data_IF_700777050986
#
_entry.id   IF_700777050986
#
_cell.length_a   1.000
_cell.length_b   1.000
_cell.length_c   1.000
_cell.angle_alpha   90.00
_cell.angle_beta   90.00
_cell.angle_gamma   90.00
#
_symmetry.space_group_name_H-M   'P 1'
#
loop_
_entity.id
_entity.type
_entity.pdbx_description
1 polymer ?
#
# COMPACT_ATOMS: atom_id res chain seq x y z
N UNK A 1 -27.47 80.94 -35.07
CA UNK A 1 -26.94 79.41 -34.63
C UNK A 1 -27.76 78.96 -34.52
N UNK A 2 -28.97 78.49 -35.44
CA UNK A 2 -30.19 77.54 -35.30
C UNK A 2 -29.72 75.61 -34.93
N UNK A 3 -29.63 76.09 -33.50
CA UNK A 3 -29.34 74.80 -32.38
C UNK A 3 -30.71 73.71 -33.50
N UNK A 4 -30.11 72.41 -33.52
CA UNK A 4 -30.58 71.57 -34.04
C UNK A 4 -31.71 70.69 -32.88
N UNK A 5 -32.90 71.23 -32.68
CA UNK A 5 -33.59 70.68 -31.65
C UNK A 5 -34.52 69.63 -32.29
N UNK A 6 -33.75 68.86 -33.25
CA UNK A 6 -34.54 67.85 -33.32
C UNK A 6 -33.66 66.46 -32.65
N UNK A 7 -32.65 66.39 -32.57
CA UNK A 7 -31.56 65.18 -31.83
C UNK A 7 -31.94 65.73 -30.33
N UNK A 8 -32.18 66.02 -29.61
CA UNK A 8 -32.78 66.06 -28.29
C UNK A 8 -34.35 64.95 -28.07
N UNK A 9 -35.03 65.53 -29.05
CA UNK A 9 -36.21 64.42 -29.05
C UNK A 9 -36.25 62.62 -29.48
N UNK A 10 -34.98 62.95 -30.12
CA UNK A 10 -34.90 61.22 -30.84
C UNK A 10 -34.24 60.93 -29.27
N UNK A 11 -33.20 61.72 -28.69
CA UNK A 11 -32.73 61.05 -27.75
C UNK A 11 -33.81 60.63 -26.34
N UNK A 12 -34.25 61.74 -26.35
CA UNK A 12 -35.36 61.60 -25.12
C UNK A 12 -36.68 60.44 -25.64
N UNK A 13 -37.14 60.03 -26.78
CA UNK A 13 -37.65 58.90 -27.19
C UNK A 13 -36.98 57.95 -27.23
N UNK A 14 -35.75 57.76 -27.67
CA UNK A 14 -34.40 56.45 -27.08
C UNK A 14 -34.43 56.45 -25.49
N UNK A 15 -34.21 57.05 -24.99
CA UNK A 15 -34.46 57.21 -23.35
C UNK A 15 -35.49 56.72 -22.83
N UNK A 16 -36.79 57.50 -23.65
CA UNK A 16 -38.27 56.51 -22.96
C UNK A 16 -38.36 55.48 -23.50
N UNK A 17 -38.08 54.57 -25.08
CA UNK A 17 -38.25 53.35 -24.98
C UNK A 17 -37.29 52.54 -24.35
N UNK A 18 -35.59 52.62 -23.95
CA UNK A 18 -35.32 52.27 -22.75
C UNK A 18 -35.64 52.60 -21.23
N UNK A 19 -36.10 53.06 -21.12
CA UNK A 19 -37.66 53.06 -19.78
C UNK A 19 -38.49 52.22 -19.80
N UNK A 20 -38.88 51.43 -20.85
CA UNK A 20 -39.78 50.50 -20.76
C UNK A 20 -38.85 49.22 -19.82
N UNK A 21 -39.82 49.32 -18.99
CA UNK A 21 -39.16 48.38 -17.62
C UNK A 21 -40.01 46.89 -18.76
N UNK A 22 -38.52 46.06 -18.84
CA UNK A 22 -38.61 44.68 -19.18
C UNK A 22 -39.01 43.99 -18.15
N UNK A 23 -40.68 44.21 -17.94
CA UNK A 23 -41.33 43.34 -17.68
C UNK A 23 -41.26 42.14 -17.68
N UNK A 24 -40.78 41.06 -16.70
CA UNK A 24 -40.89 39.74 -17.41
C UNK A 24 -42.33 38.86 -17.73
N UNK A 25 -42.56 38.16 -18.06
CA UNK A 25 -43.99 37.67 -18.93
C UNK A 25 -44.54 37.76 -18.14
N UNK A 26 -46.05 38.74 -18.09
CA UNK A 26 -47.33 38.97 -17.88
C UNK A 26 -48.29 37.60 -16.60
N UNK A 27 -48.10 36.58 -17.85
CA UNK A 27 -48.40 35.18 -17.58
C UNK A 27 -47.63 34.50 -16.25
N UNK A 28 -46.60 34.36 -16.40
CA UNK A 28 -45.47 33.53 -15.52
C UNK A 28 -45.42 34.38 -14.00
N UNK A 29 -46.07 35.67 -13.91
CA UNK A 29 -46.24 36.67 -12.80
C UNK A 29 -46.79 36.25 -12.23
N UNK A 30 -48.34 36.19 -12.84
CA UNK A 30 -49.49 35.99 -12.39
C UNK A 30 -49.93 34.62 -11.70
N UNK A 31 -49.08 33.36 -12.84
CA UNK A 31 -49.31 32.32 -12.41
C UNK A 31 -48.37 32.15 -10.54
N UNK A 32 -47.28 32.89 -10.55
CA UNK A 32 -46.38 32.62 -9.70
C UNK A 32 -47.44 33.36 -8.41
N UNK A 33 -47.57 34.12 -8.49
CA UNK A 33 -48.43 35.22 -7.41
C UNK A 33 -50.07 33.87 -6.89
N UNK A 34 -50.82 33.66 -8.09
CA UNK A 34 -51.89 33.04 -7.81
C UNK A 34 -51.07 32.05 -7.09
N UNK A 35 -50.47 30.63 -7.36
CA UNK A 35 -49.72 29.89 -6.89
C UNK A 35 -49.39 29.85 -5.15
N UNK A 36 -48.61 30.93 -5.17
CA UNK A 36 -47.59 31.05 -3.77
C UNK A 36 -48.50 31.80 -2.84
N UNK A 37 -49.52 32.51 -3.19
CA UNK A 37 -50.36 33.65 -2.31
C UNK A 37 -51.25 32.80 -0.68
N UNK A 38 -51.80 31.79 -1.11
CA UNK A 38 -52.11 30.75 -0.18
C UNK A 38 -50.90 29.34 0.13
N UNK A 39 -50.10 29.47 -0.42
CA UNK A 39 -49.17 28.26 -0.18
C UNK A 39 -48.44 28.04 1.08
N UNK A 40 -48.51 27.33 1.88
CA UNK A 40 -47.74 26.94 2.90
C UNK A 40 -46.30 25.68 2.71
N UNK A 41 -45.42 26.84 3.21
CA UNK A 41 -44.14 25.56 2.93
C UNK A 41 -43.90 24.69 4.18
N UNK A 42 -45.10 24.67 5.35
CA UNK A 42 -45.00 23.55 6.36
C UNK A 42 -45.40 22.22 6.34
N UNK A 43 -46.50 22.57 5.45
CA UNK A 43 -47.32 21.48 5.16
C UNK A 43 -46.77 20.76 3.96
N UNK A 44 -47.66 19.60 4.18
CA UNK A 44 -47.24 18.59 3.18
C UNK A 44 -47.99 18.49 2.23
N UNK A 45 -47.61 18.11 1.13
CA UNK A 45 -48.39 18.46 -0.12
C UNK A 45 -49.27 17.33 -0.87
N UNK A 46 -49.99 16.80 0.25
CA UNK A 46 -50.78 15.48 -0.06
C UNK A 46 -52.32 16.08 0.24
N UNK A 47 -53.53 15.65 -0.49
CA UNK A 47 -54.54 15.73 -0.39
C UNK A 47 -55.21 15.32 0.97
N UNK A 48 -55.12 14.34 1.50
CA UNK A 48 -55.23 13.62 2.62
C UNK A 48 -54.37 13.55 3.69
N UNK A 49 -54.52 13.84 4.44
CA UNK A 49 -52.80 14.04 5.68
C UNK A 49 -52.96 12.21 6.09
N UNK A 50 -53.77 11.54 5.62
CA UNK A 50 -53.33 10.32 6.53
C UNK A 50 -52.31 9.46 5.10
N UNK A 51 -52.27 10.16 3.85
CA UNK A 51 -51.46 9.57 3.21
C UNK A 51 -50.38 10.21 3.17
N UNK A 52 -49.06 9.57 2.39
CA UNK A 52 -47.55 9.77 2.73
C UNK A 52 -47.50 10.43 1.53
N UNK A 53 -46.43 11.32 1.54
CA UNK A 53 -46.10 11.98 0.03
C UNK A 53 -45.43 10.66 -0.66
N UNK A 54 -45.81 10.45 -1.62
CA UNK A 54 -44.94 9.50 -2.60
C UNK A 54 -43.23 10.18 -2.66
N UNK A 55 -42.13 9.68 -2.41
CA UNK A 55 -41.12 10.71 -2.99
C UNK A 55 -39.81 9.14 -3.66
N UNK A 56 -39.93 9.71 -5.05
CA UNK A 56 -39.09 8.95 -5.58
C UNK A 56 -37.70 9.57 -5.45
N UNK A 57 -36.84 8.68 -5.46
CA UNK A 57 -35.29 9.23 -5.05
C UNK A 57 -33.97 8.27 -5.65
N UNK A 58 -33.12 9.21 -6.66
CA UNK A 58 -32.01 8.70 -7.00
C UNK A 58 -31.00 9.38 -6.84
N UNK A 59 -29.91 8.65 -7.15
CA UNK A 59 -28.63 9.52 -7.40
C UNK A 59 -28.01 8.96 -8.34
N UNK A 60 -27.10 10.66 -8.57
CA UNK A 60 -26.13 10.20 -9.65
C UNK A 60 -24.64 10.75 -9.24
N UNK A 61 -23.65 9.53 -9.96
CA UNK A 61 -22.47 9.70 -9.47
C UNK A 61 -21.90 10.73 -10.69
N UNK A 62 -21.31 11.68 -10.34
CA UNK A 62 -19.98 12.37 -10.86
C UNK A 62 -18.89 12.19 -10.82
N UNK A 63 -17.93 11.84 -9.22
CA UNK A 63 -16.41 11.85 -9.27
C UNK A 63 -16.59 11.43 -7.69
N UNK A 64 -15.81 10.05 -8.08
CA UNK A 64 -14.75 10.36 -6.79
C UNK A 64 -13.83 10.60 -6.18
N UNK A 65 -13.80 11.98 -5.19
CA UNK A 65 -12.97 13.05 -5.00
C UNK A 65 -11.72 12.45 -4.11
N UNK A 66 -11.94 11.55 -3.05
CA UNK A 66 -10.78 11.01 -2.48
C UNK A 66 -11.32 9.88 -1.70
N UNK A 67 -10.76 8.64 -1.19
CA UNK A 67 -11.12 7.76 -0.53
C UNK A 67 -9.75 8.13 0.80
N UNK A 68 -10.41 8.37 1.75
CA UNK A 68 -9.44 8.55 2.84
C UNK A 68 -9.35 7.56 3.82
N UNK A 69 -8.18 6.34 3.51
CA UNK A 69 -8.18 5.02 4.09
C UNK A 69 -7.86 5.15 5.97
N UNK A 70 -7.79 6.01 6.19
CA UNK A 70 -7.03 6.33 7.50
C UNK A 70 -8.44 7.23 8.68
N UNK A 71 -9.13 7.69 7.85
CA UNK A 71 -10.24 8.31 8.42
C UNK A 71 -11.29 7.48 8.59
N UNK A 72 -11.25 6.41 7.06
CA UNK A 72 -12.17 5.95 7.08
C UNK A 72 -13.47 6.90 6.24
N UNK A 73 -13.05 7.40 5.26
CA UNK A 73 -13.86 8.45 4.57
C UNK A 73 -14.20 8.36 3.10
N UNK A 74 -15.70 8.52 2.46
CA UNK A 74 -15.15 8.69 1.12
C UNK A 74 -15.76 9.98 0.89
N UNK A 75 -15.25 10.79 -0.57
CA UNK A 75 -15.58 11.88 -0.51
C UNK A 75 -16.26 11.66 -1.91
N UNK A 76 -17.13 12.00 -2.03
CA UNK A 76 -17.72 11.82 -3.58
C UNK A 76 -18.25 13.27 -3.74
N UNK A 77 -18.52 13.57 -5.59
CA UNK A 77 -19.63 14.44 -6.05
C UNK A 77 -20.69 13.75 -6.03
N UNK A 78 -22.10 14.35 -5.86
CA UNK A 78 -22.89 13.90 -6.48
C UNK A 78 -24.26 15.04 -6.88
N UNK A 79 -25.21 14.44 -7.61
CA UNK A 79 -26.39 15.06 -7.55
C UNK A 79 -27.14 13.77 -6.91
N UNK A 80 -28.22 14.52 -5.97
CA UNK A 80 -29.38 13.57 -5.60
C UNK A 80 -30.79 14.14 -6.61
N UNK A 81 -31.36 13.07 -7.13
CA UNK A 81 -32.87 12.99 -7.89
C UNK A 81 -33.79 13.14 -6.82
N UNK A 82 -34.96 14.13 -6.75
CA UNK A 82 -35.66 14.18 -5.87
C UNK A 82 -37.22 14.48 -6.52
N UNK A 83 -37.93 13.49 -6.48
CA UNK A 83 -39.27 13.41 -7.24
C UNK A 83 -40.24 13.33 -6.29
N UNK A 84 -41.12 14.13 -6.51
CA UNK A 84 -42.44 14.13 -5.76
C UNK A 84 -43.76 14.76 -6.38
N UNK A 85 -45.03 14.96 -5.97
CA UNK A 85 -45.93 15.51 -6.55
C UNK A 85 -46.35 16.04 -5.48
N UNK A 86 -47.00 17.73 -5.62
CA UNK A 86 -47.32 18.60 -4.70
C UNK A 86 -48.59 18.78 -5.47
N UNK A 87 -49.60 18.40 -4.58
CA UNK A 87 -51.20 18.82 -5.11
C UNK A 87 -51.45 20.56 -5.07
N UNK A 88 -50.91 21.43 -4.19
CA UNK A 88 -51.18 22.48 -4.37
C UNK A 88 -50.56 23.35 -5.73
N UNK A 89 -49.74 22.79 -6.43
CA UNK A 89 -49.00 23.24 -7.14
C UNK A 89 -49.83 22.90 -8.61
N UNK A 90 -50.67 22.58 -8.74
CA UNK A 90 -51.28 22.53 -10.02
C UNK A 90 -51.98 23.42 -10.56
N UNK A 91 -52.05 23.84 -11.93
CA UNK A 91 -52.48 24.60 -12.66
C UNK A 91 -52.90 24.36 -13.88
N UNK A 92 -53.88 24.97 -14.88
CA UNK A 92 -53.91 25.02 -16.56
C UNK A 92 -53.49 26.04 -17.00
N UNK A 93 -52.76 25.52 -17.84
CA UNK A 93 -51.41 25.85 -19.07
C UNK A 93 -52.52 26.73 -19.54
N UNK A 94 -53.43 27.07 -19.91
CA UNK A 94 -54.10 27.03 -21.48
C UNK A 94 -54.54 28.80 -21.02
N UNK A 95 -54.98 29.13 -19.05
CA UNK A 95 -55.01 29.95 -18.39
C UNK A 95 -53.62 31.31 -18.45
N UNK A 96 -52.51 30.53 -18.40
CA UNK A 96 -51.17 31.20 -17.97
C UNK A 96 -50.43 31.15 -19.48
N UNK A 97 -50.91 31.08 -20.49
CA UNK A 97 -49.91 31.28 -21.29
C UNK A 97 -49.23 30.15 -22.13
N UNK A 98 -50.32 28.82 -21.70
CA UNK A 98 -49.55 27.87 -22.54
C UNK A 98 -48.02 27.52 -21.48
N UNK A 99 -48.09 27.85 -20.23
CA UNK A 99 -46.94 27.60 -19.42
C UNK A 99 -46.99 26.26 -18.62
N UNK A 100 -46.15 25.55 -19.17
CA UNK A 100 -46.17 24.00 -19.04
C UNK A 100 -45.23 23.80 -17.47
N UNK A 101 -44.11 24.44 -17.59
CA UNK A 101 -43.45 24.34 -16.06
C UNK A 101 -42.94 25.46 -15.81
N UNK A 102 -42.79 25.35 -14.72
CA UNK A 102 -42.00 27.26 -14.03
C UNK A 102 -41.01 26.40 -12.77
N UNK A 103 -39.80 27.19 -12.54
CA UNK A 103 -38.60 27.00 -11.77
C UNK A 103 -38.76 27.97 -10.31
N UNK A 104 -39.14 27.37 -9.40
CA UNK A 104 -39.32 27.71 -8.21
C UNK A 104 -37.91 27.51 -6.76
N UNK A 105 -37.80 28.43 -6.59
CA UNK A 105 -36.60 28.53 -5.50
C UNK A 105 -37.18 27.63 -4.74
N UNK A 106 -36.14 26.55 -3.72
CA UNK A 106 -36.31 25.53 -2.80
C UNK A 106 -37.02 26.62 -1.61
N UNK A 107 -36.70 27.72 -1.02
CA UNK A 107 -37.13 28.22 0.05
C UNK A 107 -38.42 28.70 -0.57
N UNK A 108 -39.31 28.30 -1.43
CA UNK A 108 -40.84 28.86 -1.48
C UNK A 108 -41.53 27.97 -1.67
N UNK A 109 -41.54 26.57 -1.55
CA UNK A 109 -42.21 24.95 -1.36
C UNK A 109 -41.45 24.34 -0.58
N UNK A 110 -42.96 23.56 -0.26
CA UNK A 110 -42.53 22.81 0.96
C UNK A 110 -41.16 21.57 -0.17
N UNK A 111 -40.32 20.88 1.02
CA UNK A 111 -38.84 20.23 0.59
C UNK A 111 -38.63 19.22 1.49
N UNK A 112 -38.83 18.15 1.17
CA UNK A 112 -38.69 16.36 1.53
C UNK A 112 -37.04 16.86 2.44
N UNK A 113 -36.88 16.28 3.61
CA UNK A 113 -36.27 16.51 4.43
C UNK A 113 -34.97 15.22 4.43
N UNK A 114 -34.39 15.02 3.17
CA UNK A 114 -33.33 13.83 2.80
C UNK A 114 -32.19 13.78 3.16
N UNK A 115 -31.60 13.71 4.32
CA UNK A 115 -30.37 13.66 4.72
C UNK A 115 -29.55 12.19 4.56
N UNK A 116 -28.10 12.17 4.62
CA UNK A 116 -27.46 11.41 4.14
C UNK A 116 -26.81 10.63 6.13
N UNK A 117 -27.24 9.66 5.80
CA UNK A 117 -27.43 9.53 8.00
C UNK A 117 -25.76 9.11 8.17
N UNK A 118 -25.41 8.64 7.48
CA UNK A 118 -23.99 8.19 7.69
C UNK A 118 -22.52 8.98 7.17
N UNK A 119 -23.28 10.46 7.55
CA UNK A 119 -22.25 11.47 6.81
C UNK A 119 -21.03 11.68 8.29
N UNK A 120 -20.19 12.21 7.23
CA UNK A 120 -18.48 12.31 8.03
C UNK A 120 -17.82 13.96 7.94
N UNK A 121 -19.32 14.76 7.42
CA UNK A 121 -19.01 16.15 7.52
C UNK A 121 -19.59 16.56 8.57
N UNK A 122 -19.03 18.02 8.97
CA UNK A 122 -19.26 18.97 10.24
C UNK A 122 -21.13 19.41 9.53
N UNK A 123 -21.58 19.81 8.01
CA UNK A 123 -22.61 19.94 7.75
C UNK A 123 -23.36 18.85 7.02
N UNK A 124 -24.57 18.55 7.94
CA UNK A 124 -25.87 17.52 7.12
C UNK A 124 -26.12 18.10 6.01
N UNK A 125 -26.70 19.26 5.47
CA UNK A 125 -27.05 19.69 4.09
C UNK A 125 -25.97 19.83 3.63
N UNK A 126 -25.00 19.92 2.75
CA UNK A 126 -24.03 19.73 2.16
C UNK A 126 -24.28 20.21 0.55
N UNK A 127 -26.00 20.17 0.39
CA UNK A 127 -26.11 20.94 -1.19
C UNK A 127 -26.24 21.98 -1.62
N UNK A 128 -26.20 22.36 -2.92
CA UNK A 128 -26.20 23.79 -3.19
C UNK A 128 -27.85 23.82 -3.98
N UNK A 129 -28.42 24.84 -3.30
CA UNK A 129 -29.76 25.08 -3.43
C UNK A 129 -30.59 25.56 -4.54
N UNK A 130 -30.44 24.61 -5.91
CA UNK A 130 -30.68 24.64 -6.69
C UNK A 130 -32.33 24.87 -6.91
N UNK A 131 -32.75 25.42 -8.31
CA UNK A 131 -34.40 25.45 -7.97
C UNK A 131 -35.21 24.05 -8.62
N UNK A 132 -36.38 24.10 -8.35
CA UNK A 132 -37.34 23.05 -8.13
C UNK A 132 -37.71 23.33 -9.52
N UNK A 133 -37.94 22.30 -10.50
CA UNK A 133 -38.98 22.02 -11.73
C UNK A 133 -39.97 21.77 -11.40
N UNK A 134 -41.56 22.63 -11.69
CA UNK A 134 -42.40 22.27 -11.20
C UNK A 134 -43.38 22.10 -12.63
N UNK A 135 -44.22 21.00 -12.86
CA UNK A 135 -45.12 20.65 -14.33
C UNK A 135 -46.38 21.03 -13.54
N UNK A 136 -47.29 21.24 -14.69
CA UNK A 136 -48.67 21.90 -14.28
C UNK A 136 -49.39 20.81 -13.84
N UNK A 137 -49.03 19.47 -13.68
CA UNK A 137 -49.63 18.51 -13.37
C UNK A 137 -49.10 18.63 -12.21
N UNK A 138 -48.13 19.19 -11.44
CA UNK A 138 -47.93 19.19 -9.84
C UNK A 138 -46.79 18.39 -9.40
N UNK A 139 -46.43 17.96 -10.36
CA UNK A 139 -44.48 17.39 -10.76
C UNK A 139 -43.44 17.68 -10.92
N UNK A 140 -42.68 18.14 -8.96
CA UNK A 140 -41.79 18.74 -8.65
C UNK A 140 -40.69 17.53 -8.82
N UNK A 141 -39.37 18.08 -9.47
CA UNK A 141 -38.39 17.56 -9.81
C UNK A 141 -37.13 18.61 -9.34
N UNK A 142 -36.64 17.86 -8.16
CA UNK A 142 -34.92 18.91 -7.23
C UNK A 142 -33.58 18.17 -7.44
N UNK A 143 -32.84 18.54 -7.82
CA UNK A 143 -31.43 18.20 -8.68
C UNK A 143 -30.51 18.80 -7.92
N UNK A 144 -30.51 18.94 -6.60
CA UNK A 144 -29.36 19.67 -6.04
C UNK A 144 -27.81 18.59 -6.27
N UNK A 145 -26.82 19.43 -6.52
CA UNK A 145 -25.78 19.19 -6.35
C UNK A 145 -25.26 19.37 -5.58
N UNK A 146 -23.54 18.08 -4.81
CA UNK A 146 -22.95 18.31 -3.44
C UNK A 146 -21.84 17.65 -3.21
N UNK A 147 -21.56 18.06 -2.51
CA UNK A 147 -20.01 17.07 -2.10
C UNK A 147 -20.17 16.58 -0.71
N UNK A 148 -20.26 14.64 -0.74
CA UNK A 148 -20.89 14.00 0.40
C UNK A 148 -19.69 13.65 0.83
N UNK A 149 -19.18 13.52 2.33
CA UNK A 149 -18.28 12.75 3.20
C UNK A 149 -18.73 11.47 3.69
N UNK A 150 -18.76 10.62 3.41
CA UNK A 150 -19.29 9.50 4.30
C UNK A 150 -18.63 8.45 4.94
N UNK A 151 -18.94 8.03 5.34
CA UNK A 151 -18.04 7.03 6.81
C UNK A 151 -18.18 5.73 5.82
N UNK A 152 -16.97 5.12 5.65
CA UNK A 152 -16.86 3.88 5.03
C UNK A 152 -16.02 2.96 5.68
N UNK A 153 -16.13 1.74 6.36
CA UNK A 153 -15.47 0.76 6.88
C UNK A 153 -14.87 -0.02 5.24
N UNK A 154 -12.90 0.20 5.50
CA UNK A 154 -12.36 0.02 4.62
C UNK A 154 -11.48 -0.96 5.22
N UNK A 155 -11.64 -2.40 4.54
CA UNK A 155 -10.73 -3.80 4.47
C UNK A 155 -9.42 -3.23 3.66
N UNK A 156 -8.23 -3.17 4.41
CA UNK A 156 -6.88 -3.23 3.74
C UNK A 156 -6.68 -4.78 3.44
N UNK A 157 -7.06 -5.58 3.68
CA UNK A 157 -5.81 -7.13 4.21
C UNK A 157 -5.85 -7.29 2.50
N UNK A 158 -6.65 -7.01 1.80
CA UNK A 158 -5.78 -7.43 0.19
C UNK A 158 -5.29 -5.99 0.09
N UNK A 159 -4.80 -5.20 0.32
CA UNK A 159 -4.36 -4.25 -0.55
C UNK A 159 -2.67 -4.59 -1.24
N UNK A 160 -2.51 -4.26 -2.09
CA UNK A 160 -3.08 -2.82 -3.13
C UNK A 160 -4.08 -3.96 -4.13
N UNK A 161 -4.15 -5.39 -3.99
CA UNK A 161 -5.62 -5.97 -4.59
C UNK A 161 -7.08 -6.01 -4.25
N UNK A 162 -7.57 -5.13 -3.39
CA UNK A 162 -8.89 -4.72 -2.77
C UNK A 162 -9.56 -4.06 -3.49
N UNK A 163 -10.97 -4.50 -3.31
CA UNK A 163 -12.43 -4.16 -3.69
C UNK A 163 -12.70 -3.43 -2.85
N UNK A 164 -13.25 -2.34 -2.17
CA UNK A 164 -13.85 -1.52 -1.31
C UNK A 164 -15.38 -1.18 -1.53
N UNK A 165 -16.35 -1.39 -0.47
CA UNK A 165 -17.66 -1.09 -0.82
C UNK A 165 -18.43 0.06 0.55
N UNK A 166 -18.50 1.29 -0.03
CA UNK A 166 -18.64 2.30 0.81
C UNK A 166 -20.16 2.47 0.60
N UNK A 167 -21.10 2.33 1.72
CA UNK A 167 -22.30 2.57 1.28
C UNK A 167 -22.91 4.06 1.70
N UNK A 168 -23.91 4.52 0.96
CA UNK A 168 -24.64 5.73 0.85
C UNK A 168 -25.65 5.82 1.48
N UNK A 169 -26.27 6.06 2.73
CA UNK A 169 -27.37 6.38 3.39
C UNK A 169 -28.43 6.98 2.97
N UNK A 170 -29.22 6.79 2.87
CA UNK A 170 -30.05 8.34 2.56
C UNK A 170 -31.65 8.50 3.30
N UNK A 171 -31.78 9.52 3.89
CA UNK A 171 -33.38 8.60 4.75
C UNK A 171 -33.77 10.17 5.27
N UNK A 172 -35.35 10.29 5.42
CA UNK A 172 -35.67 11.50 6.08
C UNK A 172 -35.55 11.65 7.51
N UNK A 173 -34.82 13.04 7.86
CA UNK A 173 -34.53 12.68 9.36
C UNK A 173 -35.99 12.97 10.19
N UNK A 174 -36.78 13.42 10.14
CA UNK A 174 -38.29 13.57 11.10
C UNK A 174 -39.41 13.12 10.67
N UNK A 175 -39.26 12.35 9.50
CA UNK A 175 -40.82 12.10 8.81
C UNK A 175 -40.38 10.19 8.88
N UNK A 176 -41.33 9.41 9.43
CA UNK A 176 -41.82 8.37 9.08
C UNK A 176 -42.38 7.69 7.93
N UNK A 177 -41.82 6.74 7.78
CA UNK A 177 -42.84 5.68 6.38
C UNK A 177 -43.97 6.25 6.31
N UNK A 178 -44.77 6.21 7.08
CA UNK A 178 -46.22 6.61 7.10
C UNK A 178 -46.59 8.10 6.33
N UNK A 179 -45.56 9.47 6.67
CA UNK A 179 -45.70 10.68 6.07
C UNK A 179 -44.61 10.47 4.89
N UNK A 180 -43.63 9.87 4.88
CA UNK A 180 -42.95 9.83 3.64
C UNK A 180 -42.79 8.52 3.33
N UNK A 181 -43.32 8.37 2.08
CA UNK A 181 -43.05 6.82 1.66
C UNK A 181 -41.82 7.02 0.21
N UNK A 182 -40.41 6.50 0.69
CA UNK A 182 -39.55 7.12 -0.13
C UNK A 182 -39.29 5.65 -0.87
N UNK A 183 -39.07 5.64 -2.40
CA UNK A 183 -38.94 5.10 -3.46
C UNK A 183 -37.88 5.50 -4.16
N UNK A 184 -37.17 3.96 -4.79
CA UNK A 184 -36.11 3.75 -5.57
C UNK A 184 -36.82 4.18 -7.10
N UNK A 185 -36.06 5.39 -7.73
CA UNK A 185 -35.84 5.79 -8.97
C UNK A 185 -35.69 5.07 -9.93
N UNK A 186 -34.56 4.28 -9.26
CA UNK A 186 -34.03 3.01 -10.24
C UNK A 186 -32.74 2.33 -8.98
N UNK A 187 -33.18 0.52 -9.90
CA UNK A 187 -32.24 0.02 -8.60
C UNK A 187 -30.54 0.16 -8.55
N UNK A 188 -30.10 1.18 -9.81
CA UNK A 188 -28.77 1.74 -9.42
C UNK A 188 -28.69 2.86 -9.43
N UNK A 189 -27.67 3.44 -9.02
CA UNK A 189 -27.20 5.03 -9.30
C UNK A 189 -26.85 5.40 -10.73
N UNK A 190 -27.26 6.60 -11.21
CA UNK A 190 -26.70 6.95 -12.68
C UNK A 190 -25.59 7.24 -12.78
N UNK A 191 -24.85 6.34 -13.47
CA UNK A 191 -23.09 6.70 -13.63
C UNK A 191 -22.78 7.12 -14.87
N UNK A 192 -23.77 7.59 -15.86
CA UNK A 192 -23.84 8.16 -17.25
C UNK A 192 -22.59 9.22 -17.29
N UNK A 193 -22.44 10.36 -16.73
CA UNK A 193 -21.66 11.50 -16.15
C UNK A 193 -20.58 11.21 -15.23
N UNK A 194 -19.79 9.71 -15.03
CA UNK A 194 -18.94 9.47 -14.04
C UNK A 194 -17.86 9.95 -14.72
N UNK A 195 -16.87 10.65 -14.22
CA UNK A 195 -15.38 10.87 -14.38
C UNK A 195 -15.01 9.83 -14.20
N UNK A 196 -13.83 8.95 -14.24
CA UNK A 196 -12.91 8.02 -14.16
C UNK A 196 -11.91 8.43 -13.33
N UNK A 197 -11.48 7.57 -12.18
CA UNK A 197 -10.34 7.83 -11.44
C UNK A 197 -9.47 7.34 -11.48
N UNK A 198 -8.14 7.91 -11.36
CA UNK A 198 -6.71 7.17 -11.92
C UNK A 198 -6.56 5.93 -10.43
N UNK A 199 -7.02 6.03 -9.99
CA UNK A 199 -6.45 5.06 -8.60
C UNK A 199 -7.80 4.01 -8.35
N UNK A 200 -8.59 4.65 -8.54
CA UNK A 200 -10.77 3.86 -8.47
C UNK A 200 -10.74 3.24 -9.59
N UNK A 201 -10.97 2.05 -9.93
CA UNK A 201 -12.56 1.31 -10.84
C UNK A 201 -13.66 1.37 -10.46
N UNK A 202 -14.78 2.29 -10.73
CA UNK A 202 -15.96 1.97 -10.39
C UNK A 202 -16.30 0.64 -11.26
N UNK A 203 -17.06 0.04 -10.48
CA UNK A 203 -18.27 -1.46 -10.70
C UNK A 203 -19.26 -1.20 -10.35
N UNK A 204 -19.87 -0.67 -10.11
CA UNK A 204 -21.22 -0.51 -9.39
C UNK A 204 -21.66 0.22 -8.64
N UNK A 205 -23.00 0.78 -8.64
CA UNK A 205 -23.57 1.62 -7.59
C UNK A 205 -25.24 1.13 -7.38
N UNK A 206 -25.24 -0.28 -6.30
CA UNK A 206 -26.65 -0.58 -6.62
C UNK A 206 -27.13 -0.09 -5.56
N UNK A 207 -28.41 0.43 -5.65
CA UNK A 207 -29.27 1.08 -4.88
C UNK A 207 -30.27 -0.52 -4.26
N UNK A 208 -30.75 0.13 -2.45
CA UNK A 208 -31.27 -0.63 -2.01
C UNK A 208 -32.67 -0.03 -0.87
N UNK A 209 -33.75 0.32 -1.12
CA UNK A 209 -35.03 0.13 -0.06
C UNK A 209 -34.81 -0.72 0.87
N UNK A 210 -34.42 0.16 2.61
CA UNK A 210 -34.70 -0.47 3.86
C UNK A 210 -35.92 -0.10 3.80
N UNK A 211 -36.58 -0.87 5.15
CA UNK A 211 -37.27 -0.10 6.50
C UNK A 211 -36.82 -0.74 7.75
N UNK A 212 -37.06 0.14 8.43
CA UNK A 212 -36.00 -0.35 9.81
C UNK A 212 -37.31 0.27 10.97
N UNK A 213 -37.71 -0.92 11.63
CA UNK A 213 -38.31 -0.71 13.17
C UNK A 213 -37.33 -0.19 14.12
N UNK A 214 -37.74 0.42 15.43
CA UNK A 214 -36.95 0.53 15.97
C UNK A 214 -38.00 0.73 17.27
N UNK A 215 -37.30 -0.08 18.50
CA UNK A 215 -38.13 -0.56 19.59
C UNK A 215 -38.90 0.92 20.36
N UNK A 216 -38.63 1.91 20.00
CA UNK A 216 -38.84 3.91 20.26
C UNK A 216 -40.01 3.57 19.88
N UNK A 217 -40.20 3.02 18.42
CA UNK A 217 -41.51 3.82 18.14
C UNK A 217 -41.88 2.07 16.76
N UNK A 218 -43.23 2.66 16.86
CA UNK A 218 -44.24 1.59 15.61
C UNK A 218 -43.73 1.42 14.63
N UNK A 219 -43.58 2.82 13.92
CA UNK A 219 -43.81 3.17 12.42
C UNK A 219 -42.56 3.11 11.82
N UNK A 220 -42.53 2.41 10.40
CA UNK A 220 -41.46 2.18 9.68
C UNK A 220 -40.76 3.11 9.55
N UNK A 221 -39.37 3.80 9.68
CA UNK A 221 -38.63 4.33 9.47
C UNK A 221 -38.12 3.73 7.51
N UNK A 222 -38.13 4.64 6.72
CA UNK A 222 -37.63 4.19 4.90
C UNK A 222 -36.01 4.91 5.25
N UNK A 223 -35.12 4.23 4.55
CA UNK A 223 -34.17 4.48 3.99
C UNK A 223 -33.73 3.71 2.60
N UNK A 224 -32.92 4.81 1.73
CA UNK A 224 -32.14 3.92 0.69
C UNK A 224 -30.98 3.94 1.01
N UNK A 225 -30.18 2.80 0.48
CA UNK A 225 -28.57 2.94 0.59
C UNK A 225 -28.25 2.79 -0.89
N UNK A 226 -27.18 3.67 -1.48
CA UNK A 226 -26.55 3.34 -2.44
C UNK A 226 -25.44 2.63 -2.17
N UNK A 227 -24.53 1.78 -2.67
CA UNK A 227 -23.69 0.82 -2.79
C UNK A 227 -22.12 1.05 -3.17
N UNK A 228 -21.31 2.60 -3.09
CA UNK A 228 -20.57 2.36 -3.80
C UNK A 228 -19.45 1.02 -4.38
N UNK A 229 -19.26 0.63 -5.16
CA UNK A 229 -18.14 -1.04 -5.53
C UNK A 229 -17.27 -0.02 -6.15
N UNK A 230 -15.92 -0.15 -5.59
CA UNK A 230 -15.01 0.52 -6.54
C UNK A 230 -13.87 -0.83 -6.30
N UNK A 231 -12.70 -0.54 -7.38
CA UNK A 231 -11.39 -1.88 -7.54
C UNK A 231 -10.09 -0.85 -7.15
N UNK A 232 -9.38 -0.96 -6.73
CA UNK A 232 -7.98 -0.62 -6.63
C UNK A 232 -7.27 -0.57 -7.90
N UNK A 233 -6.83 -0.03 -8.49
CA UNK A 233 -6.09 0.05 -9.79
C UNK A 233 -4.59 -0.07 -8.78
N UNK A 234 -3.82 -1.85 -9.17
CA UNK A 234 -2.78 -1.76 -8.42
C UNK A 234 -1.49 -1.64 -8.63
N UNK A 235 -1.65 -1.52 -10.53
CA UNK A 235 -0.18 -1.14 -11.03
C UNK A 235 1.07 -0.13 -10.37
N UNK A 236 0.41 0.92 -10.05
CA UNK A 236 1.18 2.03 -9.32
C UNK A 236 1.94 1.84 -7.83
N UNK A 237 1.17 1.09 -7.30
CA UNK A 237 1.56 0.20 -5.72
C UNK A 237 2.40 -0.88 -6.14
N UNK A 238 2.13 -1.87 -7.01
CA UNK A 238 3.08 -2.90 -7.52
C UNK A 238 4.73 -2.47 -7.68
N UNK A 239 4.73 -1.64 -8.56
CA UNK A 239 6.17 -0.87 -9.26
C UNK A 239 7.27 0.09 -8.41
N UNK A 240 5.92 0.78 -7.43
CA UNK A 240 6.84 2.09 -6.46
C UNK A 240 7.00 0.91 -5.04
N UNK A 241 6.11 0.06 -5.14
CA UNK A 241 6.40 -0.71 -3.23
C UNK A 241 6.81 -1.57 -3.41
N UNK A 242 7.01 -2.73 -4.40
CA UNK A 242 7.05 -3.92 -5.08
C UNK A 242 8.29 -3.97 -4.91
N UNK A 243 8.68 -3.25 -6.36
CA UNK A 243 10.05 -3.32 -7.36
C UNK A 243 11.25 -2.44 -6.28
N UNK A 244 10.77 -1.83 -5.61
CA UNK A 244 12.22 -0.86 -4.57
C UNK A 244 12.47 -2.60 -4.07
N UNK A 245 11.61 -2.92 -3.02
CA UNK A 245 11.66 -4.18 -2.05
C UNK A 245 12.67 -5.16 -2.60
N UNK A 246 12.04 -5.74 -3.56
CA UNK A 246 12.74 -6.70 -4.67
C UNK A 246 14.78 -6.84 -4.81
N UNK A 247 14.35 -5.50 -5.31
CA UNK A 247 15.87 -4.76 -5.63
C UNK A 247 16.52 -4.31 -3.92
N UNK A 248 16.21 -3.63 -2.98
CA UNK A 248 17.09 -3.95 -1.72
C UNK A 248 17.25 -5.19 -1.54
N UNK A 249 16.42 -6.60 -1.53
CA UNK A 249 16.19 -7.73 -0.87
C UNK A 249 17.46 -8.46 -2.27
N UNK A 250 17.14 -8.30 -2.95
CA UNK A 250 18.68 -8.64 -4.02
C UNK A 250 19.94 -8.34 -3.70
N UNK A 251 20.17 -6.68 -3.05
CA UNK A 251 21.30 -6.33 -2.84
C UNK A 251 21.87 -6.74 -1.84
N UNK A 252 21.26 -7.30 -0.56
CA UNK A 252 21.63 -8.10 0.58
C UNK A 252 21.59 -9.39 0.04
N UNK A 253 21.50 -9.87 -0.24
CA UNK A 253 21.58 -11.63 -1.15
C UNK A 253 23.14 -11.28 -1.75
N UNK A 254 23.05 -10.16 -2.93
CA UNK A 254 24.50 -10.15 -3.62
C UNK A 254 25.77 -9.82 -2.50
N UNK A 255 25.35 -8.86 -1.45
CA UNK A 255 26.62 -9.22 -0.42
C UNK A 255 27.11 -10.60 0.16
N UNK A 256 26.14 -11.71 -0.12
CA UNK A 256 26.96 -12.86 0.10
C UNK A 256 28.17 -13.09 -0.84
N UNK A 257 27.97 -13.01 -2.05
CA UNK A 257 29.02 -12.88 -2.84
C UNK A 257 30.69 -12.90 -2.82
N UNK A 258 30.49 -11.54 -2.51
CA UNK A 258 31.58 -10.52 -1.93
C UNK A 258 32.68 -11.33 -1.15
N UNK A 259 34.02 -11.60 -1.10
CA UNK A 259 34.89 -12.09 -0.86
C UNK A 259 34.98 -11.46 1.00
N UNK A 260 35.25 -12.20 2.28
CA UNK A 260 35.36 -11.29 3.30
C UNK A 260 36.23 -10.48 3.37
N UNK A 261 37.79 -10.27 2.80
CA UNK A 261 38.76 -10.04 2.27
C UNK A 261 38.97 -8.38 1.59
N UNK A 262 37.29 -8.04 1.01
CA UNK A 262 36.92 -7.60 0.60
C UNK A 262 36.91 -5.64 1.36
N UNK A 263 36.82 -5.69 2.66
CA UNK A 263 36.40 -4.78 3.45
C UNK A 263 34.56 -4.07 3.35
N UNK A 264 34.73 -4.10 2.54
CA UNK A 264 33.29 -3.45 2.23
C UNK A 264 31.90 -4.25 1.97
N UNK A 265 32.04 -5.40 2.36
CA UNK A 265 30.91 -6.86 2.56
C UNK A 265 29.57 -5.92 3.90
N UNK A 266 30.62 -5.77 4.68
CA UNK A 266 29.73 -5.41 6.25
C UNK A 266 29.32 -3.30 5.87
N UNK A 267 30.12 -2.98 4.85
CA UNK A 267 29.59 -1.51 4.43
C UNK A 267 28.14 -1.65 3.78
N UNK A 268 28.49 -2.48 2.52
CA UNK A 268 26.95 -2.82 1.86
C UNK A 268 25.95 -2.84 2.68
N UNK A 269 25.94 -3.91 3.44
CA UNK A 269 25.06 -4.45 4.40
C UNK A 269 24.50 -3.66 5.02
N UNK A 270 25.25 -2.59 5.68
CA UNK A 270 24.26 -1.51 6.13
C UNK A 270 23.86 -0.60 6.05
N UNK A 271 24.17 -0.11 3.99
CA UNK A 271 23.62 0.84 3.33
C UNK A 271 22.29 0.03 3.04
N UNK A 272 22.32 -1.56 2.72
CA UNK A 272 20.94 -2.07 2.20
C UNK A 272 19.95 -2.20 3.60
N UNK A 273 20.62 -2.31 4.71
CA UNK A 273 19.69 -1.83 6.06
C UNK A 273 19.20 -0.68 6.15
N UNK A 274 19.65 0.54 5.97
CA UNK A 274 19.97 1.93 5.87
C UNK A 274 18.45 2.00 5.02
N UNK A 275 18.82 1.20 3.75
CA UNK A 275 17.81 1.82 2.56
C UNK A 275 16.80 1.06 2.84
N UNK A 276 15.95 -0.43 3.19
CA UNK A 276 15.26 -0.45 3.84
C UNK A 276 14.38 0.06 5.15
N UNK A 277 15.18 0.63 6.33
CA UNK A 277 14.20 1.37 6.97
C UNK A 277 13.71 2.89 6.63
N UNK A 278 14.47 3.10 5.68
CA UNK A 278 14.02 4.72 4.50
C UNK A 278 12.53 4.68 4.09
N UNK A 279 13.11 3.07 3.57
CA UNK A 279 11.98 3.07 2.46
C UNK A 279 10.55 2.52 3.09
N UNK A 280 10.71 1.64 4.30
CA UNK A 280 9.52 1.91 5.30
C UNK A 280 8.79 2.81 5.85
N UNK A 281 9.65 3.92 6.31
CA UNK A 281 9.11 5.37 6.81
C UNK A 281 7.84 5.96 5.89
N UNK A 282 8.81 5.76 4.25
CA UNK A 282 7.71 5.87 3.46
C UNK A 282 6.68 5.52 2.85
N UNK A 283 7.11 4.17 3.24
CA UNK A 283 5.67 3.11 3.22
C UNK A 283 4.76 3.45 3.96
N UNK A 284 4.94 3.44 5.72
CA UNK A 284 4.41 4.17 6.77
C UNK A 284 3.68 5.07 6.47
N UNK A 285 4.47 6.27 6.00
CA UNK A 285 3.33 7.83 5.78
C UNK A 285 2.37 7.60 4.63
N UNK A 286 2.46 6.35 3.68
CA UNK A 286 1.32 6.44 2.87
C UNK A 286 0.30 5.39 3.63
N UNK A 287 0.29 5.22 4.92
CA UNK A 287 -0.54 4.61 5.65
C UNK A 287 -1.02 3.19 5.47
N UNK A 288 -0.32 2.32 4.90
CA UNK A 288 -0.40 1.06 4.66
C UNK A 288 -0.66 0.29 5.98
N UNK A 289 -1.40 -0.33 6.36
CA UNK A 289 -2.25 -1.35 7.73
C UNK A 289 -0.92 -2.38 7.63
N UNK A 290 -0.29 -2.24 8.57
CA UNK A 290 0.50 -3.20 9.09
C UNK A 290 0.08 -4.91 9.02
N UNK A 291 -1.31 -4.97 8.95
CA UNK A 291 -2.36 -6.36 8.21
C UNK A 291 -2.17 -6.70 6.85
N UNK A 292 -1.64 -5.51 6.58
CA UNK A 292 -2.05 -5.99 5.17
C UNK A 292 -1.21 -6.76 4.47
N UNK A 293 -1.16 -7.24 2.92
CA UNK A 293 0.04 -8.68 2.39
C UNK A 293 1.10 -7.61 2.24
N UNK A 294 1.16 -6.94 1.64
CA UNK A 294 2.42 -5.51 1.51
C UNK A 294 3.20 -5.24 2.89
N UNK A 295 2.65 -4.89 4.00
CA UNK A 295 2.91 -4.67 4.98
C UNK A 295 3.61 -5.94 5.39
N UNK A 296 3.26 -7.32 5.92
CA UNK A 296 3.25 -8.44 5.90
C UNK A 296 4.99 -8.24 4.78
N UNK A 297 4.96 -8.22 3.80
CA UNK A 297 5.63 -8.64 2.59
C UNK A 297 7.30 -7.86 3.21
N UNK A 298 6.78 -6.61 3.52
CA UNK A 298 7.74 -5.64 4.10
C UNK A 298 8.31 -6.44 5.12
N UNK A 299 7.52 -6.38 6.15
CA UNK A 299 8.33 -6.91 7.43
C UNK A 299 9.64 -8.39 6.81
N UNK A 300 8.59 -9.30 6.26
CA UNK A 300 9.41 -10.60 5.79
C UNK A 300 11.04 -10.08 5.34
N UNK A 301 10.68 -9.01 4.63
CA UNK A 301 11.78 -8.60 3.81
C UNK A 301 13.22 -7.56 4.86
N UNK A 302 12.37 -7.16 5.99
CA UNK A 302 13.21 -6.11 6.75
C UNK A 302 13.82 -7.25 7.55
N UNK A 303 13.35 -7.98 7.56
CA UNK A 303 13.76 -9.13 8.91
C UNK A 303 14.95 -10.16 7.97
N UNK A 304 14.84 -10.15 7.00
CA UNK A 304 15.69 -10.98 6.05
C UNK A 304 16.66 -10.46 5.90
N UNK A 305 17.23 -9.05 5.69
CA UNK A 305 18.05 -7.67 5.29
C UNK A 305 18.91 -7.57 6.30
N UNK A 306 18.22 -7.71 7.89
CA UNK A 306 18.55 -7.27 9.11
C UNK A 306 19.15 -9.08 9.72
N UNK A 307 18.77 -10.25 9.45
CA UNK A 307 19.60 -11.39 9.37
C UNK A 307 20.71 -11.54 9.06
N UNK A 308 20.63 -10.33 7.72
CA UNK A 308 21.97 -10.89 6.81
C UNK A 308 22.73 -10.09 7.00
N UNK A 309 22.12 -8.92 8.00
CA UNK A 309 24.13 -8.09 8.05
C UNK A 309 24.63 -8.66 9.62
N UNK A 310 23.55 -9.27 10.75
CA UNK A 310 23.82 -10.23 11.68
C UNK A 310 24.86 -11.60 11.32
N UNK A 311 24.40 -12.24 10.14
CA UNK A 311 25.18 -13.64 9.97
C UNK A 311 26.49 -12.86 9.13
N UNK A 312 26.38 -11.55 8.32
CA UNK A 312 27.91 -11.38 7.70
C UNK A 312 28.80 -10.99 9.02
N UNK A 313 28.56 -10.74 10.02
CA UNK A 313 29.12 -10.11 10.88
C UNK A 313 29.83 -10.92 11.71
N UNK A 314 29.37 -12.15 12.01
CA UNK A 314 29.36 -13.57 12.36
C UNK A 314 30.26 -14.53 11.41
N UNK A 315 30.08 -14.26 10.12
CA UNK A 315 31.08 -14.69 8.82
C UNK A 315 32.43 -13.90 9.17
N UNK A 316 32.90 -12.61 9.12
CA UNK A 316 33.67 -12.11 9.43
C UNK A 316 34.79 -11.93 10.51
N UNK A 317 33.88 -12.20 11.84
CA UNK A 317 34.76 -12.94 13.31
C UNK A 317 34.84 -14.08 12.95
N UNK A 318 34.21 -15.10 12.09
CA UNK A 318 35.34 -16.65 12.04
C UNK A 318 36.40 -16.17 10.66
N UNK A 319 35.95 -15.60 9.92
CA UNK A 319 37.58 -15.44 8.93
C UNK A 319 38.64 -15.04 9.24
N UNK A 320 38.36 -14.16 10.25
CA UNK A 320 39.84 -12.84 10.99
C UNK A 320 40.24 -13.82 12.12
N UNK A 321 39.71 -14.69 12.39
CA UNK A 321 39.89 -15.41 13.80
C UNK A 321 41.41 -16.27 13.79
N UNK A 322 42.06 -15.57 14.68
CA UNK A 322 43.31 -16.85 14.73
C UNK A 322 43.46 -17.82 15.35
N UNK A 323 44.38 -18.87 14.91
CA UNK A 323 44.30 -19.81 15.16
C UNK A 323 45.16 -19.84 16.21
N UNK A 324 45.86 -18.97 17.07
CA UNK A 324 46.46 -19.07 18.74
C UNK A 324 45.70 -19.17 19.70
N UNK A 325 44.17 -18.10 19.21
CA UNK A 325 43.12 -18.14 20.12
C UNK A 325 42.35 -19.06 20.65
N UNK A 326 41.66 -20.12 19.58
CA UNK A 326 40.87 -21.05 19.40
C UNK A 326 40.94 -21.97 18.29
N UNK A 327 41.12 -23.41 19.20
CA UNK A 327 40.98 -24.54 18.24
C UNK A 327 39.29 -24.56 17.55
N UNK A 328 39.76 -24.98 16.18
CA UNK A 328 38.22 -25.44 16.22
C UNK A 328 37.38 -26.53 16.94
N UNK A 329 36.50 -26.82 17.45
CA UNK A 329 35.77 -27.98 18.03
C UNK A 329 35.72 -28.76 16.80
N UNK A 330 35.90 -29.76 16.75
CA UNK A 330 35.29 -31.54 16.13
C UNK A 330 34.13 -31.30 15.29
N UNK A 331 32.95 -31.28 15.90
CA UNK A 331 31.96 -31.18 15.15
C UNK A 331 31.47 -29.93 14.26
N UNK A 332 31.78 -28.81 14.28
CA UNK A 332 31.90 -27.96 13.53
C UNK A 332 32.77 -28.08 12.37
N UNK A 333 34.05 -29.03 12.45
CA UNK A 333 34.87 -29.41 11.60
C UNK A 333 34.24 -30.70 10.74
N UNK A 334 33.26 -31.25 11.52
CA UNK A 334 32.35 -32.58 10.66
C UNK A 334 31.45 -31.46 10.10
N UNK A 335 30.76 -30.92 10.50
CA UNK A 335 29.82 -30.10 9.61
C UNK A 335 29.86 -29.49 8.25
N UNK A 336 30.89 -28.51 8.91
CA UNK A 336 30.96 -27.26 8.23
C UNK A 336 32.27 -27.41 7.02
N UNK A 337 33.08 -28.57 7.40
CA UNK A 337 33.98 -28.81 6.24
C UNK A 337 34.22 -30.15 5.64
N UNK A 338 32.81 -30.93 5.76
CA UNK A 338 32.74 -32.05 5.39
C UNK A 338 31.18 -32.66 4.46
N UNK A 339 30.02 -32.12 5.65
CA UNK A 339 28.81 -32.32 4.94
C UNK A 339 28.36 -31.22 4.34
N UNK A 340 28.17 -30.00 4.70
CA UNK A 340 27.74 -28.80 3.95
C UNK A 340 28.64 -28.33 2.71
N UNK A 341 29.95 -28.72 2.62
CA UNK A 341 30.25 -28.96 1.22
C UNK A 341 30.43 -29.65 0.18
N UNK A 342 29.86 -30.68 0.42
CA UNK A 342 29.45 -31.74 -0.25
C UNK A 342 28.02 -31.67 -0.30
N UNK A 343 27.11 -30.88 0.28
CA UNK A 343 25.97 -30.49 -0.07
C UNK A 343 25.82 -29.35 -1.52
N UNK A 344 27.29 -28.57 -1.13
CA UNK A 344 27.15 -27.08 -1.63
C UNK A 344 28.03 -27.59 -3.03
N UNK A 345 28.47 -28.34 -3.35
CA UNK A 345 29.58 -29.04 -4.37
C UNK A 345 30.77 -28.29 -4.38
N UNK A 346 31.09 -27.74 -3.40
CA UNK A 346 32.24 -26.87 -2.99
C UNK A 346 33.33 -28.09 -2.91
N UNK A 347 34.72 -27.28 -3.56
CA UNK A 347 35.94 -28.41 -3.68
C UNK A 347 36.95 -27.66 -2.42
N UNK A 348 37.42 -28.16 -1.65
CA UNK A 348 38.57 -27.70 -1.07
C UNK A 348 39.83 -27.43 -1.92
N UNK A 349 40.19 -26.15 -2.15
CA UNK A 349 42.24 -25.63 -2.67
C UNK A 349 42.97 -26.74 -2.19
N UNK A 350 43.44 -27.30 -3.37
CA UNK A 350 43.99 -28.36 -3.81
C UNK A 350 45.54 -28.21 -2.53
N UNK A 351 45.78 -26.90 -2.33
CA UNK A 351 46.94 -26.87 -1.51
C UNK A 351 47.18 -27.76 0.13
N UNK A 352 46.38 -28.29 0.39
CA UNK A 352 45.75 -28.97 1.76
C UNK A 352 45.93 -30.56 1.71
N UNK A 353 46.71 -31.02 0.50
CA UNK A 353 46.65 -32.26 0.08
C UNK A 353 48.14 -32.54 0.18
N UNK A 354 48.90 -31.78 -0.20
CA UNK A 354 50.53 -31.80 -0.18
C UNK A 354 50.88 -32.04 1.15
N UNK A 355 50.67 -30.92 2.18
CA UNK A 355 51.28 -31.20 3.37
C UNK A 355 51.06 -32.94 4.38
N UNK A 356 49.85 -32.99 3.59
CA UNK A 356 49.53 -34.59 4.38
C UNK A 356 50.16 -35.72 3.82
N UNK A 357 50.47 -35.68 2.41
CA UNK A 357 51.05 -36.35 1.98
C UNK A 357 52.56 -36.25 2.02
N UNK A 358 53.00 -35.71 2.18
CA UNK A 358 54.71 -35.15 2.65
C UNK A 358 55.21 -35.41 3.96
N UNK A 359 53.68 -35.01 5.25
CA UNK A 359 53.75 -35.79 6.65
C UNK A 359 53.51 -37.02 6.55
N UNK A 360 53.12 -38.01 6.05
CA UNK A 360 53.05 -39.65 5.70
C UNK A 360 54.24 -39.99 5.23
N UNK A 361 55.18 -39.72 3.76
CA UNK A 361 56.07 -39.60 3.61
C UNK A 361 57.57 -39.71 4.50
N UNK A 362 57.11 -38.45 5.14
CA UNK A 362 58.75 -38.09 6.32
C UNK A 362 58.60 -38.85 7.42
N UNK A 363 56.97 -38.95 7.80
CA UNK A 363 56.88 -39.68 9.07
C UNK A 363 57.49 -40.82 8.78
N UNK A 364 57.21 -41.87 7.61
CA UNK A 364 57.06 -42.99 7.33
C UNK A 364 59.13 -43.17 7.19
N UNK A 365 59.31 -42.36 6.32
CA UNK A 365 60.73 -42.21 6.05
C UNK A 365 62.16 -42.11 7.27
N UNK A 366 61.26 -40.92 8.31
CA UNK A 366 61.92 -40.06 9.47
C UNK A 366 62.58 -41.52 10.65
N UNK A 367 61.58 -42.28 10.60
CA UNK A 367 61.43 -43.61 12.13
C UNK A 367 62.32 -44.28 11.65
N UNK A 368 62.59 -44.94 10.30
CA UNK A 368 63.07 -45.98 9.96
C UNK A 368 64.81 -45.08 10.19
N UNK A 369 65.17 -44.34 9.87
CA UNK A 369 66.97 -44.04 9.48
C UNK A 369 67.57 -43.31 10.72
N UNK A 370 66.68 -42.70 11.75
CA UNK A 370 67.16 -41.97 12.67
C UNK A 370 67.56 -42.72 13.63
N UNK A 371 67.06 -43.77 14.27
CA UNK A 371 67.75 -44.53 14.86
C UNK A 371 69.18 -45.33 14.47
N UNK A 372 69.10 -45.94 13.62
CA UNK A 372 70.34 -46.48 12.65
C UNK A 372 71.49 -45.36 12.28
N UNK A 373 71.13 -44.51 12.32
CA UNK A 373 72.40 -43.57 12.06
C UNK A 373 72.96 -42.92 13.52
N UNK A 374 72.89 -42.79 14.04
CA UNK A 374 73.16 -42.07 15.56
C UNK A 374 73.70 -43.00 16.28
N UNK A 375 74.00 -44.37 16.25
CA UNK A 375 74.92 -45.12 16.85
C UNK A 375 76.13 -45.50 15.95
N UNK A 376 76.45 -45.39 14.21
CA UNK A 376 77.04 -45.93 13.61
C UNK A 376 78.26 -44.45 13.40
N UNK A 377 77.49 -43.24 12.92
CA UNK A 377 77.81 -41.88 12.72
C UNK A 377 78.13 -41.52 13.52
N UNK A 378 78.19 -41.63 14.46
CA UNK A 378 78.84 -40.87 15.89
C UNK A 378 80.43 -41.67 16.68
N UNK A 379 80.46 -42.84 15.91
CA UNK A 379 81.93 -43.20 16.37
C UNK A 379 82.82 -43.24 15.53
N UNK A 380 82.45 -42.78 14.04
CA UNK A 380 83.36 -42.50 12.54
C UNK A 380 83.49 -40.87 12.91
N UNK A 381 82.95 -39.94 13.33
CA UNK A 381 83.18 -38.29 13.26
C UNK A 381 83.95 -38.50 14.60
N UNK A 382 84.12 -38.72 15.30
CA UNK A 382 84.88 -38.47 16.43
C UNK A 382 86.42 -38.75 16.02
N UNK A 383 86.61 -39.33 15.20
CA UNK A 383 88.40 -39.36 15.04
C UNK A 383 89.15 -38.82 14.43
N UNK A 384 88.11 -37.67 13.06
CA UNK A 384 88.85 -37.41 12.24
C UNK A 384 88.39 -35.30 12.29
N UNK A 385 88.06 -34.52 13.16
CA UNK A 385 87.66 -33.28 13.56
C UNK A 385 88.32 -32.48 14.57
N UNK A 386 88.91 -31.45 14.71
CA UNK A 386 89.34 -31.11 16.15
C UNK A 386 88.19 -29.96 16.78
N UNK A 387 88.12 -30.60 18.14
CA UNK A 387 87.20 -30.54 19.22
C UNK A 387 86.34 -29.14 19.02
N UNK A 388 86.87 -28.09 18.46
CA UNK A 388 86.01 -26.82 18.26
C UNK A 388 85.07 -26.97 16.87
N UNK A 389 85.23 -27.44 15.97
CA UNK A 389 84.40 -27.56 14.78
C UNK A 389 83.16 -28.42 15.56
N UNK A 390 83.44 -29.60 16.04
CA UNK A 390 82.11 -30.39 16.50
C UNK A 390 81.11 -29.54 17.54
N UNK A 391 81.83 -28.67 18.45
CA UNK A 391 80.72 -27.75 18.91
C UNK A 391 80.12 -26.74 17.88
N UNK A 392 80.70 -26.21 17.19
CA UNK A 392 80.00 -25.02 16.02
C UNK A 392 79.09 -26.29 15.06
N UNK A 393 79.51 -27.21 14.84
CA UNK A 393 78.70 -27.94 14.20
C UNK A 393 77.19 -28.57 14.99
N UNK A 394 76.92 -28.87 16.51
CA UNK A 394 76.10 -28.96 17.31
C UNK A 394 75.39 -28.28 17.75
N UNK A 395 75.72 -26.54 17.81
CA UNK A 395 75.36 -25.15 17.70
C UNK A 395 74.27 -25.12 16.85
N UNK A 396 74.68 -25.18 15.21
CA UNK A 396 74.54 -25.10 14.02
C UNK A 396 72.98 -26.12 13.69
N UNK A 397 73.16 -27.31 14.20
CA UNK A 397 72.57 -28.39 14.54
C UNK A 397 70.99 -27.94 15.49
N UNK A 398 71.01 -27.39 16.24
CA UNK A 398 70.15 -27.02 17.33
C UNK A 398 69.45 -25.73 16.55
N UNK A 399 70.46 -24.82 16.59
CA UNK A 399 69.37 -23.49 15.60
C UNK A 399 68.40 -24.32 14.85
N UNK A 400 68.94 -25.21 13.73
CA UNK A 400 68.25 -25.64 12.30
C UNK A 400 67.16 -26.68 13.34
N UNK A 401 66.63 -27.20 14.05
CA UNK A 401 66.17 -27.61 14.83
C UNK A 401 65.18 -26.74 15.35
N UNK A 402 65.73 -26.14 16.32
CA UNK A 402 64.76 -24.49 16.83
C UNK A 402 64.34 -24.03 15.60
N UNK A 403 64.87 -23.78 14.15
CA UNK A 403 64.14 -23.05 13.19
C UNK A 403 63.02 -24.11 12.72
N UNK A 404 63.73 -25.58 12.56
CA UNK A 404 62.57 -26.42 11.65
C UNK A 404 61.31 -26.94 12.87
N UNK A 405 61.69 -26.65 14.07
CA UNK A 405 60.29 -26.79 14.83
C UNK A 405 59.28 -25.60 14.72
N UNK A 406 60.00 -24.14 14.70
CA UNK A 406 59.36 -22.89 14.08
C UNK A 406 58.26 -23.30 13.16
N UNK A 407 58.73 -23.47 12.13
CA UNK A 407 58.35 -23.43 11.15
C UNK A 407 57.39 -24.53 10.77
N UNK A 408 57.33 -25.70 11.69
CA UNK A 408 56.30 -26.88 11.95
C UNK A 408 55.21 -26.18 12.35
N UNK A 409 55.33 -25.70 13.63
CA UNK A 409 54.52 -24.72 14.18
C UNK A 409 53.26 -23.55 13.48
N UNK A 410 54.82 -23.10 12.46
CA UNK A 410 53.78 -21.68 11.72
C UNK A 410 53.00 -22.44 10.92
N UNK A 411 53.29 -23.30 9.96
CA UNK A 411 52.24 -24.52 9.17
C UNK A 411 50.98 -24.91 9.91
N UNK A 412 51.27 -25.53 10.57
CA UNK A 412 50.13 -25.96 12.07
C UNK A 412 49.36 -25.03 11.98
N UNK A 413 49.38 -23.54 12.66
CA UNK A 413 48.63 -22.50 12.60
C UNK A 413 48.27 -22.20 10.98
N UNK A 414 48.93 -21.80 10.36
CA UNK A 414 48.16 -21.52 8.98
C UNK A 414 47.39 -22.70 8.49
N UNK A 415 47.39 -23.98 8.60
CA UNK A 415 46.45 -25.27 8.33
C UNK A 415 44.99 -24.56 9.42
N UNK A 416 45.35 -24.23 10.39
CA UNK A 416 43.72 -24.01 11.07
C UNK A 416 43.39 -22.96 10.53
N UNK A 417 43.88 -21.39 10.22
CA UNK A 417 43.62 -20.74 10.15
C UNK A 417 42.95 -20.87 8.46
N UNK A 418 43.00 -21.32 7.74
CA UNK A 418 42.76 -21.98 6.58
C UNK A 418 41.57 -22.82 6.59
N UNK A 419 41.55 -23.46 7.60
CA UNK A 419 40.16 -24.16 7.70
C UNK A 419 38.98 -23.14 8.86
N UNK A 420 39.64 -21.79 9.40
CA UNK A 420 38.46 -20.66 9.43
C UNK A 420 38.04 -20.38 8.28
N UNK A 421 38.85 -19.93 7.34
CA UNK A 421 38.74 -19.18 6.60
C UNK A 421 37.62 -20.25 5.45
N UNK A 422 38.08 -21.24 5.04
CA UNK A 422 37.54 -22.01 4.36
C UNK A 422 35.50 -22.28 4.82
N UNK A 423 35.62 -22.60 6.17
CA UNK A 423 34.09 -22.41 7.30
C UNK A 423 33.61 -21.33 6.95
N UNK A 424 34.62 -19.73 6.86
CA UNK A 424 33.55 -18.92 6.01
C UNK A 424 33.19 -18.88 4.96
N UNK A 425 33.70 -19.32 4.14
CA UNK A 425 33.50 -19.06 2.47
C UNK A 425 32.14 -20.48 2.53
N UNK A 426 32.41 -21.29 3.04
CA UNK A 426 31.41 -22.48 3.26
C UNK A 426 29.58 -21.69 3.45
N UNK A 427 29.83 -20.87 4.88
CA UNK A 427 28.90 -20.09 5.30
C UNK A 427 28.25 -19.01 4.68
N UNK A 428 28.61 -18.33 3.61
CA UNK A 428 28.54 -17.49 2.37
C UNK A 428 27.74 -18.32 1.51
N UNK A 429 28.35 -19.09 1.29
CA UNK A 429 27.06 -20.03 0.26
C UNK A 429 25.98 -20.49 0.56
N UNK A 430 25.97 -21.31 2.22
CA UNK A 430 24.97 -21.80 2.52
C UNK A 430 23.91 -20.28 2.85
N UNK A 431 24.40 -19.30 3.26
CA UNK A 431 23.52 -18.10 3.42
C UNK A 431 22.82 -17.49 1.56
N UNK A 432 24.22 -17.52 0.70
CA UNK A 432 23.37 -17.45 -0.47
C UNK A 432 22.21 -17.75 -0.72
N UNK A 433 22.24 -19.40 -0.81
CA UNK A 433 21.32 -20.14 -1.58
C UNK A 433 19.86 -19.89 -0.18
N UNK A 434 19.87 -20.05 1.08
CA UNK A 434 19.26 -20.08 1.96
C UNK A 434 18.14 -18.64 2.26
N UNK A 435 19.18 -17.87 1.97
CA UNK A 435 18.23 -16.20 1.73
C UNK A 435 17.89 -15.79 -0.14
N UNK A 436 18.38 -16.53 -0.79
CA UNK A 436 17.72 -16.58 -2.35
C UNK A 436 16.49 -17.14 -2.38
N UNK A 437 16.80 -18.43 -1.74
CA UNK A 437 15.52 -19.58 -1.46
C UNK A 437 14.39 -18.42 -0.57
N UNK A 438 14.76 -17.83 0.36
CA UNK A 438 14.02 -17.51 1.09
C UNK A 438 12.75 -16.31 0.29
N UNK A 439 13.69 -15.70 -0.24
CA UNK A 439 13.12 -14.19 -0.89
C UNK A 439 12.12 -14.44 -2.44
N UNK A 440 12.50 -15.25 -3.24
CA UNK A 440 11.94 -15.93 -3.89
C UNK A 440 10.50 -16.62 -3.43
N UNK A 441 10.46 -17.46 -2.36
CA UNK A 441 9.24 -17.89 -1.94
C UNK A 441 8.40 -16.19 -1.20
N UNK A 442 9.13 -15.80 -0.40
CA UNK A 442 8.31 -15.00 0.18
C UNK A 442 7.35 -13.99 -1.00
N UNK A 443 8.29 -13.60 -2.03
CA UNK A 443 7.62 -12.77 -3.32
C UNK A 443 6.68 -13.97 -4.02
N UNK A 444 6.70 -14.79 -4.57
CA UNK A 444 6.12 -15.83 -4.83
C UNK A 444 4.77 -16.05 -4.27
N UNK A 445 4.49 -16.07 -3.32
CA UNK A 445 3.62 -16.20 -2.12
C UNK A 445 2.61 -15.11 -2.45
N UNK A 446 3.35 -13.73 -2.30
CA UNK A 446 2.59 -12.46 -2.07
C UNK A 446 1.57 -12.71 -3.28
N UNK A 447 2.48 -12.84 -4.52
CA UNK A 447 1.98 -13.08 -5.64
C UNK A 447 0.78 -14.07 -5.77
N UNK A 448 0.97 -15.28 -5.59
CA UNK A 448 0.09 -16.39 -5.61
C UNK A 448 -1.36 -15.96 -4.70
N UNK A 449 -0.96 -15.73 -3.30
CA UNK A 449 -2.05 -15.22 -2.38
C UNK A 449 -2.98 -13.73 -2.65
N UNK A 450 -2.69 -13.06 -3.83
CA UNK A 450 -3.88 -11.82 -4.33
C UNK A 450 -4.71 -12.39 -5.01
N UNK A 451 -5.96 -12.27 -4.36
CA UNK A 451 -7.53 -12.63 -5.48
C UNK A 451 -7.73 -12.33 -6.61
N UNK A 452 -6.88 -11.47 -7.25
CA UNK A 452 -7.50 -11.50 -8.64
C UNK A 452 -6.31 -11.81 -9.35
N UNK A 453 -5.23 -12.62 -9.54
CA UNK A 453 -4.53 -13.44 -10.72
C UNK A 453 -5.09 -14.81 -10.24
N UNK A 454 -6.28 -15.25 -9.57
CA UNK A 454 -6.75 -16.76 -9.63
C UNK A 454 -7.88 -16.49 -10.28
N UNK A 455 -8.72 -15.71 -10.52
CA UNK A 455 -10.34 -15.52 -11.52
C UNK A 455 -10.41 -14.65 -12.64
N UNK A 456 -9.13 -14.99 -13.19
CA UNK A 456 -8.96 -14.78 -14.37
C UNK A 456 -8.96 -16.20 -15.14
#
# INVERSE_FOLDING_TARGET
MRVNTNHWWCSLLIFLVLLSEVHGGPHERKLLKDLLENYNTQERPVFDESEPVELLFGLTLQQIIDLDEINQVLTTNLWLNLAWKDENLKWNSSKYGNIESINLHPSKLWKPDIYMYNTADKEFDVTYPTNVVVTSDGQCLFIPPGIFKSTCKIDLTWFPFDNQQCNLKFGSWTNNGWKINLELNAEEGDTSSFVQNDKWVLLGVPAKRNEMFYDCCPEPYQDITFTIKIQRRSYYYLFNLMVPCILIASMAVLGFTLPPDSGEKLTLGLITLISIIIFGTIVDANHYSSSSIIGTYFHCIFFMVFSSVVTTIMILNFHHRLANTHKMPNWVRCIFLKWIPRALCMRRPTGYNYSNEIKMASSAKGQASLSDLNSSALEHVNETFPSGAFRELNLIIQELRVITDKIRVDEEMEAIDNDWKFMAMVLDRLCLVAFTAFTIIATISVLLTAPIIVTK
#
